data_IF_263699562437
#
_entry.id   IF_263699562437
#
_cell.length_a   1.000
_cell.length_b   1.000
_cell.length_c   1.000
_cell.angle_alpha   90.00
_cell.angle_beta   90.00
_cell.angle_gamma   90.00
#
_symmetry.space_group_name_H-M   'P 1'
#
loop_
_entity.id
_entity.type
_entity.pdbx_description
1 polymer ?
#
# COMPACT_ATOMS: atom_id res chain seq x y z
N UNK A 1 35.28 9.90 -0.87
CA UNK A 1 34.13 10.69 -1.75
C UNK A 1 33.92 12.12 -0.86
N UNK A 2 34.72 13.06 -1.29
CA UNK A 2 35.19 14.41 -0.83
C UNK A 2 33.64 15.28 -1.95
N UNK A 3 32.89 16.24 -1.08
CA UNK A 3 32.00 16.80 -2.02
C UNK A 3 33.04 18.31 -3.17
N UNK A 4 32.11 18.68 -3.77
CA UNK A 4 33.16 19.75 -4.63
C UNK A 4 33.42 20.96 -3.79
N UNK A 5 32.49 20.97 -2.75
CA UNK A 5 32.61 21.74 -1.52
C UNK A 5 33.57 21.63 -0.57
N UNK A 6 34.69 20.53 -0.72
CA UNK A 6 35.75 20.34 0.21
C UNK A 6 35.35 19.59 1.13
N UNK A 7 33.74 19.26 1.56
CA UNK A 7 33.71 18.31 2.91
C UNK A 7 33.77 16.56 2.61
N UNK A 8 34.60 16.07 3.14
CA UNK A 8 34.28 14.67 3.74
C UNK A 8 33.27 14.30 4.16
N UNK A 9 32.36 13.19 3.98
CA UNK A 9 30.99 12.66 4.44
C UNK A 9 31.53 11.54 4.64
N UNK A 10 31.11 11.28 5.54
CA UNK A 10 31.47 9.70 6.63
C UNK A 10 29.96 9.69 7.00
N UNK A 11 29.59 8.36 6.86
CA UNK A 11 28.35 7.15 7.05
C UNK A 11 28.32 6.51 7.86
N UNK A 12 27.62 6.38 9.16
CA UNK A 12 28.46 5.45 9.91
C UNK A 12 26.86 4.58 9.87
N UNK A 13 26.75 3.23 9.83
CA UNK A 13 25.66 2.30 9.63
C UNK A 13 25.08 2.22 10.81
N UNK A 14 23.91 2.68 11.50
CA UNK A 14 23.39 1.96 13.11
C UNK A 14 23.81 0.64 13.27
N UNK A 15 24.35 -0.19 12.88
CA UNK A 15 24.67 -1.75 12.90
C UNK A 15 25.49 -1.48 13.60
N UNK A 16 26.84 -0.83 13.49
CA UNK A 16 28.22 -0.20 14.39
C UNK A 16 28.27 -0.92 15.88
N UNK A 17 27.23 -0.92 16.57
CA UNK A 17 27.76 -1.27 17.85
C UNK A 17 27.57 -3.16 17.74
N UNK A 18 26.72 -3.59 17.06
CA UNK A 18 26.25 -5.00 16.80
C UNK A 18 27.54 -5.69 16.39
N UNK A 19 28.05 -5.20 15.27
CA UNK A 19 28.59 -5.65 14.29
C UNK A 19 29.88 -4.95 13.71
N UNK A 20 31.04 -4.12 14.32
CA UNK A 20 31.77 -3.46 14.17
C UNK A 20 32.46 -4.37 12.79
N UNK A 21 32.60 -5.23 12.31
CA UNK A 21 33.56 -5.97 11.40
C UNK A 21 32.86 -5.99 9.63
N UNK A 22 31.71 -6.21 10.46
CA UNK A 22 30.92 -5.84 8.87
C UNK A 22 30.51 -3.98 8.38
N UNK A 23 30.47 -3.28 9.29
CA UNK A 23 30.76 -1.83 8.75
C UNK A 23 31.90 -1.43 8.37
N UNK A 24 33.08 -2.07 8.62
CA UNK A 24 34.20 -2.10 7.40
C UNK A 24 33.45 -1.79 6.02
N UNK A 25 33.81 -0.15 5.38
CA UNK A 25 33.80 0.02 4.05
C UNK A 25 34.41 -0.95 3.05
N UNK A 26 33.90 -2.28 2.87
CA UNK A 26 34.30 -3.24 1.54
C UNK A 26 34.91 -2.18 0.48
N UNK A 27 36.25 -1.83 0.15
CA UNK A 27 35.93 -0.67 -0.95
C UNK A 27 35.69 -1.53 -2.52
N UNK A 28 35.52 -0.55 -3.31
CA UNK A 28 34.59 -0.90 -4.74
C UNK A 28 34.70 -2.28 -4.79
N UNK A 29 33.69 -2.87 -5.19
CA UNK A 29 33.73 -4.07 -5.87
C UNK A 29 33.36 -4.25 -6.89
N UNK A 30 34.46 -4.23 -7.95
CA UNK A 30 34.87 -4.27 -9.55
C UNK A 30 32.86 -5.00 -9.80
N UNK A 31 32.30 -3.70 -10.13
CA UNK A 31 31.42 -4.23 -11.18
C UNK A 31 31.19 -5.15 -12.53
N UNK A 32 30.98 -6.19 -11.82
CA UNK A 32 31.16 -7.42 -13.39
C UNK A 32 30.57 -6.29 -14.21
N UNK A 33 31.30 -6.68 -15.35
CA UNK A 33 30.65 -6.31 -16.76
C UNK A 33 29.46 -7.35 -16.87
N UNK A 34 27.96 -6.99 -16.32
CA UNK A 34 27.13 -7.70 -16.51
C UNK A 34 26.93 -7.44 -18.63
N UNK A 35 27.44 -8.94 -18.79
CA UNK A 35 27.16 -9.15 -20.53
C UNK A 35 25.45 -9.32 -20.27
N UNK A 36 24.93 -8.17 -20.95
CA UNK A 36 23.63 -7.76 -21.35
C UNK A 36 22.88 -9.43 -21.60
N UNK A 37 21.90 -9.81 -20.68
CA UNK A 37 21.43 -11.46 -20.70
C UNK A 37 20.14 -11.26 -21.72
N UNK A 38 20.68 -11.76 -22.95
CA UNK A 38 19.81 -12.08 -24.01
C UNK A 38 18.22 -11.68 -23.81
N UNK A 39 17.30 -11.19 -24.26
CA UNK A 39 16.11 -10.30 -24.43
C UNK A 39 15.10 -11.31 -24.07
N UNK A 40 14.85 -12.45 -22.67
CA UNK A 40 14.52 -13.91 -22.41
C UNK A 40 13.11 -12.90 -22.03
N UNK A 41 12.38 -12.01 -22.37
CA UNK A 41 10.95 -11.31 -22.49
C UNK A 41 10.65 -11.17 -23.82
N UNK A 42 11.06 -12.07 -24.92
CA UNK A 42 10.42 -12.17 -26.43
C UNK A 42 8.92 -12.61 -26.70
N UNK A 43 8.52 -13.59 -25.18
CA UNK A 43 7.23 -14.68 -25.92
C UNK A 43 6.59 -14.08 -24.03
N UNK A 44 6.58 -12.81 -23.53
CA UNK A 44 5.60 -12.56 -22.49
C UNK A 44 4.47 -12.41 -22.70
N UNK A 45 3.35 -12.76 -23.60
CA UNK A 45 1.90 -12.18 -23.36
C UNK A 45 1.33 -12.16 -22.54
N UNK A 46 1.36 -12.73 -21.64
CA UNK A 46 0.28 -12.48 -20.17
C UNK A 46 0.24 -10.96 -19.45
N UNK A 47 -0.39 -10.42 -19.85
CA UNK A 47 -0.22 -8.98 -19.08
C UNK A 47 -0.57 -8.53 -17.70
N UNK A 48 -0.54 -8.03 -17.05
CA UNK A 48 -1.59 -7.51 -15.22
C UNK A 48 -2.92 -6.77 -16.24
N UNK A 49 -3.93 -6.85 -15.54
CA UNK A 49 -4.89 -6.37 -16.28
C UNK A 49 -5.06 -4.64 -15.84
N UNK A 50 -5.31 -4.01 -16.46
CA UNK A 50 -5.38 -2.30 -16.47
C UNK A 50 -6.79 -2.46 -15.47
N UNK A 51 -6.79 -1.38 -14.49
CA UNK A 51 -7.69 -0.65 -13.62
C UNK A 51 -9.05 -0.41 -14.44
N UNK A 52 -9.66 -0.96 -14.30
CA UNK A 52 -11.00 -0.03 -15.18
C UNK A 52 -12.14 1.08 -14.24
N UNK A 53 -11.47 1.41 -13.14
CA UNK A 53 -12.30 1.99 -12.26
C UNK A 53 -11.62 2.65 -11.23
N UNK A 54 -11.52 4.40 -10.89
CA UNK A 54 -10.85 5.07 -9.94
C UNK A 54 -11.66 4.60 -8.69
N UNK A 55 -10.49 4.99 -7.51
CA UNK A 55 -11.35 4.93 -6.17
C UNK A 55 -12.93 5.80 -5.69
N UNK A 56 -12.68 6.83 -6.36
CA UNK A 56 -13.58 7.40 -6.45
C UNK A 56 -15.02 6.78 -7.25
N UNK A 57 -14.86 6.03 -8.17
CA UNK A 57 -16.11 5.68 -8.68
C UNK A 57 -16.35 4.34 -8.31
N UNK A 58 -15.66 3.68 -7.16
CA UNK A 58 -15.51 2.56 -6.16
C UNK A 58 -16.76 3.07 -5.07
N UNK A 59 -16.40 3.98 -4.81
CA UNK A 59 -16.96 4.78 -3.00
C UNK A 59 -18.28 5.66 -3.67
N UNK A 60 -18.16 6.05 -5.00
CA UNK A 60 -19.97 6.60 -5.32
C UNK A 60 -20.96 5.46 -5.75
N UNK A 61 -19.91 4.16 -6.12
CA UNK A 61 -21.26 3.00 -6.53
C UNK A 61 -21.35 2.43 -5.12
N UNK A 62 -20.46 2.03 -4.56
CA UNK A 62 -20.69 1.74 -2.47
C UNK A 62 -21.04 2.13 -2.61
N UNK A 63 -22.07 3.93 -2.01
CA UNK A 63 -22.61 4.67 -1.56
C UNK A 63 -24.41 4.43 -2.56
N UNK A 64 -24.30 4.59 -3.61
CA UNK A 64 -25.77 4.28 -4.29
C UNK A 64 -26.07 2.83 -4.24
N UNK A 65 -25.15 1.51 -3.77
CA UNK A 65 -25.70 0.40 -3.49
C UNK A 65 -26.27 0.11 -1.97
N UNK A 66 -25.46 0.63 -1.11
CA UNK A 66 -25.86 0.92 0.17
C UNK A 66 -27.47 1.98 0.33
N UNK A 67 -27.45 2.71 -0.10
CA UNK A 67 -28.95 3.51 -0.37
C UNK A 67 -30.14 3.08 -1.37
N UNK A 68 -29.58 2.05 -2.13
CA UNK A 68 -30.72 1.47 -2.40
C UNK A 68 -31.30 -0.04 -1.35
N UNK A 69 -30.00 -0.15 -0.98
CA UNK A 69 -30.57 -1.44 -0.14
C UNK A 69 -30.96 -1.14 1.18
N UNK A 70 -30.81 0.12 2.04
CA UNK A 70 -31.90 1.22 3.11
C UNK A 70 -33.10 1.16 2.71
N UNK A 71 -33.44 1.60 1.27
CA UNK A 71 -34.57 1.47 0.72
C UNK A 71 -35.40 0.24 0.45
N UNK A 72 -34.93 -0.53 0.39
CA UNK A 72 -35.59 -2.38 0.34
C UNK A 72 -36.06 -2.60 1.74
N UNK A 73 -35.03 -2.52 2.73
CA UNK A 73 -35.11 -2.92 4.41
C UNK A 73 -36.02 -2.21 4.71
N UNK A 74 -36.18 -1.18 4.41
CA UNK A 74 -37.82 -0.44 5.15
C UNK A 74 -37.46 0.32 6.43
N UNK A 75 -37.86 1.22 7.27
CA UNK A 75 -37.59 1.10 8.31
C UNK A 75 -38.24 0.12 9.38
N UNK A 76 -37.79 0.24 10.77
CA UNK A 76 -38.73 -0.59 11.38
C UNK A 76 -39.84 -0.22 12.05
N UNK A 77 -40.22 -1.28 12.13
CA UNK A 77 -41.87 -1.13 12.57
C UNK A 77 -42.11 -0.62 14.17
N UNK A 78 -42.21 0.73 14.45
CA UNK A 78 -42.45 1.13 15.90
C UNK A 78 -42.93 0.24 17.01
N UNK A 79 -41.98 0.36 18.00
CA UNK A 79 -42.67 -0.76 19.35
C UNK A 79 -44.11 -0.30 19.57
N UNK A 80 -44.42 -1.12 19.86
CA UNK A 80 -46.19 -1.08 19.81
C UNK A 80 -45.93 -0.46 21.76
N UNK A 81 -46.45 0.74 22.05
CA UNK A 81 -46.71 1.66 22.92
C UNK A 81 -47.28 0.19 24.03
N UNK A 82 -46.27 -0.24 25.26
CA UNK A 82 -46.95 -1.13 26.10
C UNK A 82 -47.00 -0.54 27.55
N UNK A 83 -47.84 0.67 27.70
CA UNK A 83 -47.28 1.99 28.54
C UNK A 83 -48.85 2.01 29.18
N UNK A 84 -50.04 1.83 28.84
CA UNK A 84 -51.24 2.15 29.69
C UNK A 84 -51.82 1.06 30.64
N UNK A 85 -51.95 1.71 31.71
CA UNK A 85 -52.29 0.73 32.77
C UNK A 85 -53.80 0.28 33.22
N UNK A 86 -54.24 -0.64 32.71
CA UNK A 86 -55.90 -0.39 32.88
C UNK A 86 -56.35 0.03 34.38
N UNK A 87 -57.70 1.08 34.17
CA UNK A 87 -58.52 1.60 35.11
C UNK A 87 -58.89 1.11 36.26
N UNK A 88 -58.54 0.97 37.63
CA UNK A 88 -59.60 1.15 38.76
C UNK A 88 -59.44 1.96 39.72
#
# INVERSE_FOLDING_TARGET
MTSPAGHTYVTTPGSTPLFPSLCRAVGGMPAAETDLTPDHCAERTAMMPKRRRTRAERNHNRRERLQRQAQLTGPAPPEANDGEPPPS
#
